data_IF_409275431288
#
_entry.id   IF_409275431288
#
_cell.length_a   1.000
_cell.length_b   1.000
_cell.length_c   1.000
_cell.angle_alpha   90.00
_cell.angle_beta   90.00
_cell.angle_gamma   90.00
#
_symmetry.space_group_name_H-M   'P 1'
#
loop_
_entity.id
_entity.type
_entity.pdbx_description
1 polymer ?
#
# COMPACT_ATOMS: atom_id res chain seq x y z
N UNK A 1 -1.11 44.03 -37.88
CA UNK A 1 -1.83 42.27 -38.13
C UNK A 1 -0.88 41.85 -37.56
N UNK A 2 0.42 41.53 -37.93
CA UNK A 2 0.86 40.44 -37.21
C UNK A 2 1.97 40.71 -35.58
N UNK A 3 1.55 41.84 -35.17
CA UNK A 3 1.99 41.98 -33.95
C UNK A 3 1.08 41.65 -32.82
N UNK A 4 -0.30 41.65 -33.12
CA UNK A 4 -1.13 41.43 -32.34
C UNK A 4 -1.26 39.49 -32.32
N UNK A 5 -1.11 39.06 -33.83
CA UNK A 5 -1.51 37.58 -33.76
C UNK A 5 -0.22 37.26 -32.67
N UNK A 6 1.13 37.20 -32.68
CA UNK A 6 2.07 36.96 -31.96
C UNK A 6 1.70 37.30 -30.48
N UNK A 7 0.78 38.24 -30.26
CA UNK A 7 0.95 38.32 -28.87
C UNK A 7 -0.66 37.33 -28.12
N UNK A 8 -1.14 36.52 -29.23
CA UNK A 8 -2.47 36.03 -29.78
C UNK A 8 -1.82 34.66 -28.83
N UNK A 9 -0.98 34.17 -29.86
CA UNK A 9 -0.14 32.85 -29.70
C UNK A 9 0.59 32.88 -28.47
N UNK A 10 1.35 34.07 -27.95
CA UNK A 10 1.89 34.46 -26.69
C UNK A 10 0.84 33.68 -25.40
N UNK A 11 -0.31 34.38 -25.28
CA UNK A 11 -1.33 34.34 -24.67
C UNK A 11 -1.83 33.06 -24.09
N UNK A 12 -1.97 32.27 -25.82
CA UNK A 12 -2.40 31.08 -25.70
C UNK A 12 -1.61 30.03 -25.01
N UNK A 13 -0.31 30.24 -25.48
CA UNK A 13 0.69 29.42 -24.70
C UNK A 13 1.16 29.61 -23.34
N UNK A 14 0.80 30.88 -22.96
CA UNK A 14 1.41 30.79 -21.66
C UNK A 14 -0.17 30.11 -21.07
N UNK A 15 -1.71 30.81 -21.20
CA UNK A 15 -2.73 29.77 -20.45
C UNK A 15 -3.02 28.38 -21.08
N UNK A 16 -2.64 27.70 -21.81
CA UNK A 16 -2.33 26.28 -22.15
C UNK A 16 -1.04 25.85 -21.17
N UNK A 17 0.32 25.83 -21.16
CA UNK A 17 1.06 25.72 -19.90
C UNK A 17 0.82 25.78 -18.52
N UNK A 18 0.35 27.62 -18.24
CA UNK A 18 -0.36 27.37 -16.80
C UNK A 18 -1.33 26.54 -16.29
N UNK A 19 -2.31 25.93 -17.05
CA UNK A 19 -3.55 24.72 -17.20
C UNK A 19 -3.01 23.73 -16.92
N UNK A 20 -2.07 23.35 -18.03
CA UNK A 20 -1.11 21.48 -17.72
C UNK A 20 -0.90 21.69 -16.57
N UNK A 21 -0.05 22.70 -16.11
CA UNK A 21 0.74 22.50 -14.45
C UNK A 21 -0.12 21.87 -13.25
N UNK A 22 -1.18 23.33 -13.68
CA UNK A 22 -2.09 22.73 -12.56
C UNK A 22 -2.74 21.27 -12.52
N UNK A 23 -3.67 21.06 -13.72
CA UNK A 23 -4.47 20.11 -13.97
C UNK A 23 -3.23 18.35 -13.77
N UNK A 24 -1.71 18.92 -14.14
CA UNK A 24 -0.95 17.91 -13.99
C UNK A 24 -0.52 17.64 -12.30
N UNK A 25 -0.59 18.83 -11.75
CA UNK A 25 -0.02 19.00 -10.45
C UNK A 25 -1.71 17.85 -9.10
N UNK A 26 -2.74 18.27 -9.49
CA UNK A 26 -3.88 18.03 -9.23
C UNK A 26 -4.13 16.21 -9.83
N UNK A 27 -3.73 16.01 -10.43
CA UNK A 27 -3.90 14.85 -11.07
C UNK A 27 -2.82 13.71 -10.24
N UNK A 28 -1.59 14.32 -10.26
CA UNK A 28 -0.42 13.57 -9.29
C UNK A 28 -0.71 13.45 -8.20
N UNK A 29 -1.54 14.47 -7.60
CA UNK A 29 -1.96 14.25 -6.24
C UNK A 29 -2.69 13.32 -5.82
N UNK A 30 -3.62 13.37 -7.17
CA UNK A 30 -4.84 11.98 -6.50
C UNK A 30 -4.33 10.86 -6.97
N UNK A 31 -3.71 10.70 -7.72
CA UNK A 31 -2.71 9.31 -8.07
C UNK A 31 -2.12 8.31 -6.82
N UNK A 32 -0.80 9.35 -6.10
CA UNK A 32 -0.37 9.25 -4.61
C UNK A 32 -1.39 8.94 -3.95
N UNK A 33 -2.05 9.71 -3.85
CA UNK A 33 -2.74 9.24 -2.32
C UNK A 33 -3.96 8.13 -2.64
N UNK A 34 -3.99 6.93 -3.73
CA UNK A 34 -4.77 6.50 -4.19
C UNK A 34 -3.15 4.98 -4.36
N UNK A 35 -2.25 5.23 -4.14
CA UNK A 35 -1.13 4.70 -4.10
C UNK A 35 -0.96 3.27 -3.26
N UNK A 36 -1.39 2.54 -3.28
CA UNK A 36 -1.06 1.27 -2.51
C UNK A 36 0.44 0.06 -2.35
N UNK A 37 1.38 -0.08 -1.51
CA UNK A 37 1.81 -0.87 -1.29
C UNK A 37 0.84 -2.21 -1.70
N UNK A 38 1.56 -3.43 -2.97
CA UNK A 38 0.92 -4.29 -3.24
C UNK A 38 0.98 -5.45 -2.03
N UNK A 39 -0.05 -6.15 -2.05
CA UNK A 39 0.13 -7.18 -1.07
C UNK A 39 1.28 -8.64 -1.05
N UNK A 40 2.21 -8.60 -2.33
CA UNK A 40 3.30 -9.14 -2.37
C UNK A 40 4.31 -8.98 -1.96
N UNK A 41 4.65 -7.37 -1.62
CA UNK A 41 5.61 -6.59 -1.33
C UNK A 41 5.48 -6.70 0.28
N UNK A 42 4.21 -6.62 1.04
CA UNK A 42 4.34 -7.15 1.95
C UNK A 42 4.54 -8.14 2.77
N UNK A 43 3.80 -9.42 1.64
CA UNK A 43 4.22 -10.89 2.23
C UNK A 43 5.87 -11.34 2.31
N UNK A 44 6.27 -10.61 1.14
CA UNK A 44 7.82 -10.53 1.28
C UNK A 44 8.61 -9.95 2.78
N UNK A 45 7.86 -8.83 2.70
CA UNK A 45 8.52 -8.21 3.67
C UNK A 45 7.84 -9.45 5.13
N UNK A 46 6.87 -9.60 5.14
CA UNK A 46 7.16 -10.24 6.42
C UNK A 46 8.04 -11.75 6.47
N UNK A 47 7.70 -12.81 5.39
CA UNK A 47 8.63 -13.56 4.81
C UNK A 47 9.93 -13.36 5.39
N UNK A 48 10.48 -12.58 4.84
CA UNK A 48 12.20 -12.19 4.93
C UNK A 48 12.36 -11.76 6.91
N UNK A 49 11.62 -11.01 7.53
CA UNK A 49 11.60 -11.49 8.92
C UNK A 49 11.35 -12.68 9.67
N UNK A 50 10.12 -13.12 9.19
CA UNK A 50 10.38 -14.69 9.65
C UNK A 50 11.23 -15.61 9.62
N UNK A 51 11.84 -15.47 8.29
CA UNK A 51 12.96 -16.28 8.34
C UNK A 51 14.52 -16.06 8.66
N UNK A 52 14.40 -14.61 9.16
CA UNK A 52 15.54 -14.29 9.72
C UNK A 52 15.86 -14.94 11.55
N UNK A 53 14.39 -15.78 12.14
CA UNK A 53 14.09 -16.10 12.99
C UNK A 53 14.63 -17.52 12.84
N UNK A 54 14.07 -17.75 11.54
CA UNK A 54 14.22 -19.68 11.28
C UNK A 54 13.11 -19.66 10.46
N UNK A 55 13.17 -21.16 9.76
CA UNK A 55 12.53 -21.94 8.45
C UNK A 55 11.17 -21.35 8.89
N UNK A 56 10.51 -21.35 7.75
CA UNK A 56 8.78 -21.13 7.32
C UNK A 56 8.33 -22.01 6.47
N UNK A 57 7.10 -22.79 6.82
CA UNK A 57 6.33 -23.54 6.16
C UNK A 57 5.55 -23.77 5.25
N UNK A 58 5.12 -21.79 5.69
CA UNK A 58 3.86 -21.60 4.67
C UNK A 58 4.05 -20.14 4.83
N UNK A 59 3.17 -19.38 3.69
CA UNK A 59 2.86 -17.90 4.01
C UNK A 59 1.52 -17.80 3.25
N UNK A 60 0.63 -17.03 3.05
CA UNK A 60 -0.02 -16.37 2.65
C UNK A 60 -0.58 -14.90 2.84
N UNK A 61 -1.44 -14.29 2.07
CA UNK A 61 -1.68 -13.24 2.04
C UNK A 61 -3.00 -12.92 1.07
N UNK A 62 -4.30 -12.27 1.85
CA UNK A 62 -5.10 -11.95 1.08
C UNK A 62 -5.23 -10.27 0.20
N UNK A 63 -5.35 -10.42 -1.08
CA UNK A 63 -5.26 -9.47 -1.65
C UNK A 63 -6.16 -8.50 -1.73
N UNK A 64 -7.29 -8.80 -1.11
CA UNK A 64 -8.71 -7.94 -0.84
C UNK A 64 -8.41 -6.92 0.35
N UNK A 65 -8.53 -5.70 -0.25
CA UNK A 65 -8.16 -4.69 1.27
C UNK A 65 -9.76 -5.05 2.26
N UNK A 66 -9.38 -5.16 3.47
CA UNK A 66 -10.41 -5.04 4.68
C UNK A 66 -10.24 -3.47 5.46
N UNK A 67 -11.48 -2.94 5.51
CA UNK A 67 -11.40 -1.80 6.26
C UNK A 67 -11.11 -2.02 7.51
N UNK A 68 -10.33 -1.64 8.09
CA UNK A 68 -9.83 -1.44 9.84
C UNK A 68 -10.59 -0.17 10.23
N UNK A 69 -11.15 -0.10 11.26
CA UNK A 69 -12.03 1.18 12.25
C UNK A 69 -11.67 0.33 13.48
N UNK A 70 -10.02 1.36 14.18
CA UNK A 70 -9.88 1.09 15.52
C UNK A 70 -9.87 2.54 16.04
N UNK A 71 -11.00 2.49 17.06
CA UNK A 71 -11.81 3.55 17.49
C UNK A 71 -11.81 5.30 16.66
N UNK A 72 -11.08 6.14 16.59
CA UNK A 72 -11.10 7.29 15.52
C UNK A 72 -10.08 6.98 14.17
N UNK A 73 -9.81 5.92 14.26
CA UNK A 73 -8.44 5.58 13.35
C UNK A 73 -9.16 4.76 12.10
N UNK A 74 -9.08 4.85 10.86
CA UNK A 74 -10.02 4.11 9.62
C UNK A 74 -8.51 4.08 8.97
N UNK A 75 -8.23 2.48 8.76
CA UNK A 75 -7.24 2.58 7.14
C UNK A 75 -8.05 1.42 6.60
N UNK A 76 -7.66 1.10 5.18
CA UNK A 76 -7.56 0.02 4.61
C UNK A 76 -6.18 -0.97 4.99
N UNK A 77 -6.53 -1.93 5.42
CA UNK A 77 -5.37 -3.56 5.45
C UNK A 77 -5.26 -4.08 4.68
N UNK A 78 -4.24 -5.36 4.86
CA UNK A 78 -4.06 -6.29 4.42
C UNK A 78 -4.01 -7.85 5.09
N UNK A 79 -4.69 -8.98 5.36
CA UNK A 79 -4.65 -10.01 5.95
C UNK A 79 -3.66 -11.12 5.82
N UNK A 80 -2.77 -11.72 6.00
CA UNK A 80 -2.03 -12.57 5.73
C UNK A 80 -1.26 -13.56 6.62
N UNK A 81 -0.88 -14.30 6.50
CA UNK A 81 -0.13 -15.56 7.85
C UNK A 81 0.70 -16.14 7.00
N UNK A 82 2.02 -16.51 8.49
CA UNK A 82 3.10 -17.49 8.37
C UNK A 82 2.81 -18.57 9.24
N UNK A 83 3.08 -19.96 8.45
CA UNK A 83 3.80 -21.03 9.15
C UNK A 83 4.43 -21.63 9.13
N UNK A 84 5.36 -21.86 11.03
CA UNK A 84 6.76 -22.60 10.91
C UNK A 84 6.24 -23.77 11.85
N UNK A 85 7.52 -24.05 11.90
CA UNK A 85 7.25 -25.29 13.04
C UNK A 85 8.24 -24.45 14.44
N UNK A 86 7.23 -24.31 15.79
CA UNK A 86 8.16 -24.27 16.79
C UNK A 86 7.97 -25.70 17.94
N UNK A 87 8.91 -26.03 18.42
CA UNK A 87 8.56 -27.20 19.77
C UNK A 87 7.74 -28.45 18.80
N UNK A 88 8.39 -28.71 17.45
CA UNK A 88 7.82 -29.69 16.65
C UNK A 88 6.40 -29.77 16.22
N UNK A 89 5.75 -28.69 16.69
CA UNK A 89 4.10 -28.38 16.19
C UNK A 89 4.06 -27.23 15.00
N UNK A 90 3.06 -27.16 14.20
CA UNK A 90 3.07 -26.47 13.56
C UNK A 90 2.13 -25.19 13.85
N UNK A 91 2.69 -24.02 14.18
CA UNK A 91 2.16 -22.86 14.71
C UNK A 91 1.74 -21.64 13.34
N UNK A 92 0.87 -21.40 13.57
CA UNK A 92 0.00 -20.25 12.44
C UNK A 92 0.57 -18.79 13.37
N UNK A 93 1.22 -18.08 12.43
CA UNK A 93 0.97 -16.30 12.67
C UNK A 93 0.09 -15.92 11.86
N UNK A 94 -1.07 -14.73 12.18
CA UNK A 94 -1.89 -14.09 11.09
C UNK A 94 -1.20 -12.27 11.76
N UNK A 95 -0.85 -11.99 10.33
CA UNK A 95 -0.87 -10.50 10.33
C UNK A 95 -1.57 -9.45 9.59
N UNK A 96 -1.65 -7.98 10.01
CA UNK A 96 -2.95 -6.96 9.57
C UNK A 96 -2.12 -6.14 9.34
N UNK A 97 -1.67 -5.76 8.04
CA UNK A 97 -0.87 -4.71 7.60
C UNK A 97 -1.20 -3.30 6.66
N UNK A 98 -1.23 -2.29 7.26
CA UNK A 98 -1.80 -1.15 6.85
C UNK A 98 -1.52 -1.34 5.26
N UNK A 99 -2.37 -1.16 3.94
CA UNK A 99 -2.37 -1.37 2.41
C UNK A 99 -1.74 0.23 2.00
N UNK A 100 -1.49 0.94 2.68
CA UNK A 100 -1.10 2.36 1.65
C UNK A 100 0.53 2.29 2.13
N UNK A 101 0.85 1.83 3.43
CA UNK A 101 2.39 2.07 4.33
C UNK A 101 2.78 0.97 3.99
N UNK A 102 2.34 -0.30 4.07
CA UNK A 102 2.69 -1.62 4.47
C UNK A 102 3.52 -1.97 5.76
N UNK A 103 2.95 -0.98 6.39
CA UNK A 103 3.36 -1.18 8.28
C UNK A 103 2.61 -2.16 8.22
N UNK A 104 3.18 -3.04 9.60
CA UNK A 104 2.44 -4.21 10.16
C UNK A 104 1.82 -3.49 11.28
N UNK A 105 0.90 -3.96 11.39
CA UNK A 105 -0.16 -3.03 12.46
C UNK A 105 -0.07 -4.03 13.64
N UNK A 106 -0.69 -5.27 13.63
CA UNK A 106 -0.41 -6.43 14.16
C UNK A 106 0.28 -7.53 13.47
N UNK A 107 0.36 -8.42 15.08
CA UNK A 107 1.00 -9.86 14.79
C UNK A 107 0.51 -10.94 15.71
N UNK A 108 -0.66 -11.80 15.54
CA UNK A 108 -0.11 -12.67 16.64
C UNK A 108 -0.06 -14.02 16.28
N UNK A 109 -0.21 -14.92 17.18
CA UNK A 109 -0.23 -16.47 16.86
C UNK A 109 -1.36 -17.07 16.93
N UNK A 110 -1.82 -17.92 16.08
CA UNK A 110 -2.65 -18.49 15.97
C UNK A 110 -3.21 -19.65 17.22
N UNK A 111 -3.82 -19.75 18.27
CA UNK A 111 -4.24 -20.59 19.21
C UNK A 111 -4.89 -21.37 18.96
N UNK A 112 -5.22 -22.48 18.59
CA UNK A 112 -6.42 -23.41 18.47
C UNK A 112 -7.24 -23.46 19.80
N UNK A 113 -8.11 -22.54 19.68
CA UNK A 113 -9.15 -22.61 21.10
C UNK A 113 -9.93 -24.09 20.57
N UNK A 114 -9.97 -25.42 21.36
CA UNK A 114 -10.39 -26.34 21.76
C UNK A 114 -11.86 -26.28 21.86
#
# INVERSE_FOLDING_TARGET
MKKAQRQLLEATLVLGIGTGIVLGGLATNWVIKRQTVSPDKVLAKVKKAFLAEGPIEGAWIEFTKTPLQKFAIKSQTYTGGITRIEDGEYIQYEFVADSQTGTILDIYRLTKTS
#
